data_IF_577032062040
#
_entry.id   IF_577032062040
#
_cell.length_a   1.000
_cell.length_b   1.000
_cell.length_c   1.000
_cell.angle_alpha   90.00
_cell.angle_beta   90.00
_cell.angle_gamma   90.00
#
_symmetry.space_group_name_H-M   'P 1'
#
loop_
_entity.id
_entity.type
_entity.pdbx_description
1 polymer ?
#
# COMPACT_ATOMS: atom_id res chain seq x y z
N UNK A 1 -20.66 18.18 7.23
CA UNK A 1 -20.30 17.79 8.23
C UNK A 1 -20.28 16.18 8.32
N UNK A 2 -21.79 15.73 8.14
CA UNK A 2 -21.96 14.52 8.91
C UNK A 2 -20.87 13.64 7.50
N UNK A 3 -21.12 13.92 6.34
CA UNK A 3 -20.23 13.23 5.44
C UNK A 3 -18.29 12.87 5.70
N UNK A 4 -17.89 13.90 6.24
CA UNK A 4 -16.06 14.20 6.68
C UNK A 4 -16.08 13.31 8.10
N UNK A 5 -17.34 13.48 8.92
CA UNK A 5 -17.35 12.61 9.90
C UNK A 5 -17.27 11.49 9.60
N UNK A 6 -18.03 10.71 8.86
CA UNK A 6 -18.30 9.27 8.19
C UNK A 6 -16.64 8.76 7.70
N UNK A 7 -16.32 9.60 6.90
CA UNK A 7 -15.39 9.40 6.36
C UNK A 7 -14.05 8.83 7.47
N UNK A 8 -13.78 10.03 8.20
CA UNK A 8 -12.66 9.98 9.44
C UNK A 8 -13.15 8.79 10.28
N UNK A 9 -14.44 8.39 10.53
CA UNK A 9 -14.83 6.88 11.28
C UNK A 9 -14.12 5.77 10.31
N UNK A 10 -14.69 6.06 9.00
CA UNK A 10 -14.55 5.16 8.14
C UNK A 10 -12.83 5.08 8.05
N UNK A 11 -12.00 6.00 7.96
CA UNK A 11 -10.32 5.89 7.64
C UNK A 11 -10.01 5.63 8.80
N UNK A 12 -10.70 5.87 10.31
CA UNK A 12 -10.17 5.61 11.59
C UNK A 12 -9.88 3.68 11.38
N UNK A 13 -11.08 3.34 11.71
CA UNK A 13 -11.51 2.13 11.21
C UNK A 13 -10.92 1.03 10.18
N UNK A 14 -10.92 1.87 8.89
CA UNK A 14 -10.10 0.91 8.24
C UNK A 14 -8.47 0.99 8.06
N UNK A 15 -7.97 1.48 8.69
CA UNK A 15 -6.47 1.68 9.44
C UNK A 15 -5.71 1.22 10.35
N UNK A 16 -7.15 1.24 11.54
CA UNK A 16 -6.80 -0.05 12.79
C UNK A 16 -7.32 -1.15 12.15
N UNK A 17 -7.80 -2.14 11.11
CA UNK A 17 -8.06 -2.88 10.60
C UNK A 17 -6.89 -3.31 9.82
N UNK A 18 -6.19 -2.60 9.18
CA UNK A 18 -5.04 -2.36 8.57
C UNK A 18 -3.57 -2.53 9.50
N UNK A 19 -3.70 -2.14 10.44
CA UNK A 19 -2.36 -2.45 11.53
C UNK A 19 -2.65 -3.89 11.89
N UNK A 20 -3.86 -4.30 12.59
CA UNK A 20 -4.10 -5.93 12.75
C UNK A 20 -3.93 -6.82 12.17
N UNK A 21 -4.77 -6.66 10.37
CA UNK A 21 -4.05 -7.37 9.76
C UNK A 21 -2.87 -7.55 8.82
N UNK A 22 -2.42 -6.42 8.68
CA UNK A 22 -0.95 -6.22 8.48
C UNK A 22 -1.45 -4.95 7.08
N UNK A 23 -2.41 -4.83 6.82
CA UNK A 23 -2.94 -3.99 5.52
C UNK A 23 -3.87 -3.56 5.25
N UNK A 24 -4.75 -3.50 3.90
CA UNK A 24 -5.95 -3.32 3.57
C UNK A 24 -6.63 -2.20 3.08
N UNK A 25 -6.62 -1.21 4.35
CA UNK A 25 -7.01 -0.18 4.64
C UNK A 25 -6.88 0.86 2.84
N UNK A 26 -6.00 0.74 2.34
CA UNK A 26 -6.24 1.07 0.55
C UNK A 26 -7.70 0.60 0.05
N UNK A 27 -7.60 -0.57 0.02
CA UNK A 27 -9.03 -1.25 -0.67
C UNK A 27 -10.75 -0.74 0.14
N UNK A 28 -9.88 -0.79 0.97
CA UNK A 28 -11.71 -0.06 1.74
C UNK A 28 -11.75 1.86 1.34
N UNK A 29 -10.63 2.23 1.42
CA UNK A 29 -10.89 3.83 1.45
C UNK A 29 -10.77 4.27 -0.13
N UNK A 30 -10.11 3.14 -1.21
CA UNK A 30 -10.21 3.98 -2.20
C UNK A 30 -11.53 4.35 -2.95
N UNK A 31 -12.70 3.54 -2.70
CA UNK A 31 -13.97 3.17 -3.39
C UNK A 31 -14.49 4.70 -2.57
N UNK A 32 -14.60 4.75 -0.89
CA UNK A 32 -15.24 5.78 0.13
C UNK A 32 -14.38 7.55 -0.42
N UNK A 33 -12.90 7.37 -0.58
CA UNK A 33 -12.59 8.30 -0.92
C UNK A 33 -12.69 9.05 -2.46
N UNK A 34 -13.05 7.90 -3.30
CA UNK A 34 -13.62 8.19 -4.92
C UNK A 34 -15.31 8.24 -5.21
N UNK A 35 -15.99 8.34 -3.68
CA UNK A 35 -17.79 9.18 -3.47
C UNK A 35 -16.89 10.42 -3.51
N UNK A 36 -16.38 11.61 -3.18
CA UNK A 36 -16.05 12.54 -2.56
C UNK A 36 -15.20 13.34 -3.28
N UNK A 37 -13.97 12.81 -3.80
CA UNK A 37 -12.99 13.49 -4.50
C UNK A 37 -12.59 13.02 -6.17
N UNK A 38 -12.02 13.96 -6.66
CA UNK A 38 -11.68 13.53 -7.95
C UNK A 38 -10.72 12.33 -7.68
N UNK A 39 -10.93 11.23 -9.03
CA UNK A 39 -9.86 10.59 -9.17
C UNK A 39 -8.38 10.63 -9.11
N UNK A 40 -7.92 11.16 -9.46
CA UNK A 40 -6.77 11.97 -9.23
C UNK A 40 -6.22 12.58 -8.07
N UNK A 41 -6.96 12.59 -6.94
CA UNK A 41 -6.73 13.63 -5.64
C UNK A 41 -6.50 11.46 -4.53
N UNK A 42 -7.51 10.77 -5.48
CA UNK A 42 -8.06 9.16 -4.06
C UNK A 42 -6.18 8.95 -3.83
N UNK A 43 -5.40 8.27 -4.68
CA UNK A 43 -4.15 7.95 -4.56
C UNK A 43 -3.03 8.95 -3.75
N UNK A 44 -3.49 10.25 -3.76
CA UNK A 44 -2.65 11.16 -2.57
C UNK A 44 -3.08 11.21 -1.69
N UNK A 45 -4.60 11.61 -1.17
CA UNK A 45 -5.11 11.22 -0.13
C UNK A 45 -4.79 10.43 1.10
N UNK A 46 -5.11 9.11 0.37
CA UNK A 46 -4.68 7.71 0.75
C UNK A 46 -3.78 7.31 1.24
N UNK A 47 -2.23 7.88 0.39
CA UNK A 47 -1.21 7.96 0.71
C UNK A 47 -0.97 8.79 2.12
N UNK A 48 -1.15 9.98 2.40
CA UNK A 48 -1.10 10.54 3.52
C UNK A 48 -1.38 9.87 4.83
N UNK A 49 -3.04 9.76 4.83
CA UNK A 49 -2.65 8.46 5.53
C UNK A 49 -2.57 7.22 6.24
N UNK A 50 -2.21 6.42 4.99
CA UNK A 50 -1.01 5.61 4.87
C UNK A 50 0.36 5.72 5.65
N UNK A 51 0.78 6.49 5.36
CA UNK A 51 2.37 7.31 6.01
C UNK A 51 1.68 7.25 7.15
N UNK A 52 1.11 8.27 7.73
CA UNK A 52 0.82 8.59 8.63
C UNK A 52 0.60 7.23 10.12
N UNK A 53 -0.65 6.02 9.07
CA UNK A 53 -0.29 4.63 10.11
C UNK A 53 0.52 3.84 10.23
N UNK A 54 1.66 4.09 9.16
CA UNK A 54 2.81 3.29 8.86
C UNK A 54 3.72 4.22 10.00
N UNK A 55 3.79 4.86 10.01
CA UNK A 55 4.57 6.12 11.25
C UNK A 55 4.21 5.18 12.58
N UNK A 56 2.98 5.34 12.66
CA UNK A 56 2.44 4.85 14.31
C UNK A 56 2.96 3.02 14.46
N UNK A 57 2.43 2.26 13.47
CA UNK A 57 3.10 0.97 13.40
C UNK A 57 4.62 0.48 13.48
N UNK A 58 5.34 1.55 12.93
CA UNK A 58 6.53 1.49 12.79
C UNK A 58 7.15 2.04 14.83
N UNK A 59 6.24 2.96 15.35
CA UNK A 59 6.89 3.28 16.54
C UNK A 59 6.61 2.03 17.37
N UNK A 60 5.28 1.33 17.10
CA UNK A 60 4.64 0.02 18.10
C UNK A 60 5.87 -0.79 17.77
N UNK A 61 6.46 -0.85 16.71
CA UNK A 61 6.63 -2.39 16.46
C UNK A 61 8.03 -2.53 15.65
N UNK A 62 9.27 -1.58 16.48
CA UNK A 62 10.22 -1.12 15.61
C UNK A 62 11.47 -1.75 16.03
N UNK A 63 11.06 -2.62 16.73
CA UNK A 63 12.09 -4.10 16.82
C UNK A 63 12.11 -5.32 16.36
N UNK A 64 10.49 -5.15 15.57
CA UNK A 64 10.41 -6.44 14.97
C UNK A 64 10.53 -6.05 13.33
N UNK A 65 11.43 -4.91 12.72
CA UNK A 65 11.93 -4.59 11.80
C UNK A 65 12.62 -5.70 10.71
N UNK A 66 12.36 -5.77 10.02
CA UNK A 66 13.36 -7.02 9.35
C UNK A 66 14.12 -6.13 8.18
N UNK A 67 15.45 -5.53 8.36
CA UNK A 67 15.98 -4.72 8.30
C UNK A 67 16.87 -5.60 6.10
N UNK A 68 16.99 -6.57 7.11
CA UNK A 68 17.36 -7.66 6.18
C UNK A 68 16.16 -7.68 4.38
N UNK A 69 15.15 -7.51 5.03
CA UNK A 69 14.12 -7.48 3.79
C UNK A 69 13.92 -5.72 2.95
N UNK A 70 14.11 -4.92 4.10
CA UNK A 70 13.85 -3.75 3.83
C UNK A 70 14.72 -3.26 2.68
N UNK A 71 16.33 -3.64 3.07
CA UNK A 71 17.44 -2.97 2.15
C UNK A 71 17.39 -3.75 0.63
N UNK A 72 16.82 -4.72 0.49
CA UNK A 72 16.67 -5.63 -0.91
C UNK A 72 15.28 -4.66 -1.62
N UNK A 73 14.14 -4.59 -0.63
CA UNK A 73 12.90 -4.38 -1.88
C UNK A 73 13.01 -2.75 -1.90
N UNK A 74 13.81 -1.83 -0.82
CA UNK A 74 13.40 -0.59 -0.89
C UNK A 74 14.54 0.35 -2.68
N UNK A 75 15.18 -0.30 -2.19
CA UNK A 75 15.87 0.31 -3.67
C UNK A 75 15.38 0.22 -4.92
N UNK A 76 14.44 -0.79 -5.43
CA UNK A 76 13.78 -1.81 -6.30
C UNK A 76 12.22 -0.52 -6.40
N UNK A 77 11.64 -0.50 -5.33
CA UNK A 77 10.30 -0.10 -4.92
C UNK A 77 10.48 1.58 -4.75
N UNK A 78 11.44 2.04 -4.57
CA UNK A 78 11.73 3.71 -4.78
C UNK A 78 11.61 4.15 -6.25
N UNK A 79 12.20 3.45 -7.03
CA UNK A 79 12.34 4.23 -8.81
C UNK A 79 10.87 3.88 -9.24
N UNK A 80 10.76 2.13 -8.79
CA UNK A 80 9.19 1.92 -9.51
C UNK A 80 8.08 2.69 -9.12
N UNK A 81 7.98 3.26 -7.59
CA UNK A 81 7.25 3.76 -6.85
C UNK A 81 6.99 5.09 -7.88
N UNK A 82 8.05 5.72 -8.23
CA UNK A 82 8.03 6.88 -8.90
C UNK A 82 7.53 6.95 -10.42
N UNK A 83 8.07 6.00 -10.61
CA UNK A 83 7.41 5.38 -12.65
C UNK A 83 5.85 5.12 -12.53
N UNK A 84 5.54 4.80 -11.54
CA UNK A 84 4.06 4.65 -10.74
C UNK A 84 3.52 5.67 -10.83
N UNK A 85 4.00 6.83 -10.05
CA UNK A 85 3.43 7.96 -9.99
C UNK A 85 3.36 9.17 -11.14
N UNK A 86 4.23 8.46 -12.31
CA UNK A 86 4.95 9.23 -13.31
C UNK A 86 3.64 9.27 -13.77
N UNK A 87 3.11 7.57 -14.30
CA UNK A 87 2.46 6.94 -15.48
C UNK A 87 0.82 7.27 -15.20
N UNK A 88 0.23 7.50 -13.63
CA UNK A 88 -0.27 7.85 -13.18
C UNK A 88 -0.77 9.57 -13.46
N UNK A 89 0.34 10.44 -13.41
CA UNK A 89 -0.30 11.92 -13.37
C UNK A 89 -0.14 11.89 -15.51
N UNK A 90 -0.02 11.17 -15.98
CA UNK A 90 0.16 10.71 -17.60
C UNK A 90 -1.78 10.29 -17.75
N UNK A 91 -2.25 9.77 -17.27
CA UNK A 91 -3.67 9.11 -17.33
C UNK A 91 -4.90 9.73 -17.69
N UNK A 92 -5.52 10.10 -18.39
CA UNK A 92 -6.50 10.63 -18.09
C UNK A 92 -7.83 10.40 -17.12
N UNK A 93 -8.35 11.05 -16.49
CA UNK A 93 -9.22 11.03 -14.92
C UNK A 93 -10.29 10.04 -15.37
N UNK A 94 -10.70 9.94 -16.75
CA UNK A 94 -11.76 8.57 -16.83
C UNK A 94 -10.97 7.24 -17.20
N UNK A 95 -10.03 7.27 -17.41
CA UNK A 95 -9.59 5.85 -17.51
C UNK A 95 -8.98 5.18 -16.26
N UNK A 96 -8.60 6.36 -15.80
CA UNK A 96 -7.84 6.30 -13.83
C UNK A 96 -8.91 5.67 -13.49
N UNK A 97 -9.93 6.37 -13.14
CA UNK A 97 -10.71 5.82 -12.86
C UNK A 97 -11.47 4.41 -12.62
N UNK A 98 -11.62 3.67 -14.26
CA UNK A 98 -11.70 2.67 -14.85
C UNK A 98 -10.42 1.58 -14.38
N UNK A 99 -9.30 2.44 -14.22
CA UNK A 99 -8.14 1.36 -13.69
C UNK A 99 -8.20 0.96 -12.36
N UNK A 100 -8.22 2.02 -11.29
CA UNK A 100 -8.81 1.83 -10.00
C UNK A 100 -9.58 0.65 -9.81
N UNK A 101 -10.68 1.09 -10.31
CA UNK A 101 -11.85 0.12 -10.23
C UNK A 101 -11.80 -1.22 -10.82
N UNK A 102 -11.13 -1.07 -12.18
CA UNK A 102 -10.13 -2.77 -12.30
C UNK A 102 -9.11 -3.41 -11.29
N UNK A 103 -8.76 -2.46 -10.57
CA UNK A 103 -7.87 -3.08 -9.47
C UNK A 103 -8.06 -3.47 -8.18
N UNK A 104 -9.77 -2.61 -8.22
CA UNK A 104 -10.37 -2.77 -7.07
C UNK A 104 -10.69 -4.87 -6.82
N UNK A 105 -11.79 -4.54 -8.08
CA UNK A 105 -12.29 -5.89 -8.87
C UNK A 105 -11.05 -7.00 -9.26
N UNK A 106 -10.17 -6.71 -9.85
CA UNK A 106 -8.86 -7.93 -9.38
C UNK A 106 -9.03 -8.44 -7.78
N UNK A 107 -8.64 -7.67 -7.23
CA UNK A 107 -8.36 -7.87 -5.23
C UNK A 107 -9.72 -8.86 -4.91
N UNK A 108 -11.32 -8.34 -5.50
CA UNK A 108 -11.76 -9.20 -4.94
C UNK A 108 -11.97 -10.82 -4.63
N UNK A 109 -10.99 -11.58 -5.50
CA UNK A 109 -11.26 -12.99 -5.31
C UNK A 109 -10.37 -13.37 -4.22
N UNK A 110 -9.45 -12.24 -3.78
CA UNK A 110 -8.87 -12.01 -2.29
C UNK A 110 -9.98 -11.99 -1.09
N UNK A 111 -10.97 -11.81 -0.67
CA UNK A 111 -11.55 -11.72 -0.15
C UNK A 111 -12.04 -13.45 0.39
N UNK A 112 -12.20 -14.07 -0.80
CA UNK A 112 -12.83 -15.68 -0.87
C UNK A 112 -11.90 -16.92 -0.83
N UNK A 113 -10.62 -16.01 -0.53
CA UNK A 113 -9.68 -17.15 -0.91
C UNK A 113 -9.77 -17.65 1.19
N UNK A 114 -9.66 -18.64 1.09
CA UNK A 114 -9.09 -19.30 2.35
C UNK A 114 -8.22 -19.26 2.65
N UNK A 115 -7.60 -19.14 4.24
CA UNK A 115 -6.48 -19.12 4.38
C UNK A 115 -5.57 -20.39 4.02
N UNK A 116 -4.48 -20.13 3.38
CA UNK A 116 -4.04 -21.37 3.16
C UNK A 116 -3.20 -22.06 4.44
N UNK A 117 -3.74 -23.28 4.93
CA UNK A 117 -2.77 -23.83 5.86
C UNK A 117 -1.58 -24.52 5.30
N UNK A 118 -0.40 -23.78 6.23
CA UNK A 118 1.17 -24.05 5.99
C UNK A 118 1.46 -23.80 4.05
N UNK A 119 1.62 -22.05 4.21
CA UNK A 119 2.47 -21.76 3.47
C UNK A 119 3.77 -22.03 3.79
N UNK A 120 4.39 -23.46 2.94
CA UNK A 120 6.11 -24.06 2.88
C UNK A 120 6.93 -22.84 3.19
N UNK A 121 7.91 -22.27 4.31
CA UNK A 121 8.66 -21.41 3.68
C UNK A 121 9.70 -21.87 2.86
N UNK A 122 10.00 -21.11 1.83
CA UNK A 122 10.62 -21.71 0.74
C UNK A 122 11.54 -20.42 1.23
N UNK A 123 13.13 -20.48 0.55
CA UNK A 123 14.47 -19.77 0.59
C UNK A 123 13.72 -18.63 -0.20
N UNK A 124 14.03 -17.53 -0.18
CA UNK A 124 13.87 -16.42 -1.00
C UNK A 124 15.12 -16.03 -1.65
N UNK A 125 15.55 -15.96 -2.50
CA UNK A 125 16.50 -15.35 -3.67
C UNK A 125 16.24 -14.29 -3.36
N UNK A 126 17.49 -13.34 -3.62
CA UNK A 126 17.37 -11.61 -3.16
C UNK A 126 16.79 -11.06 -4.52
N UNK A 127 17.01 -11.67 -5.34
CA UNK A 127 16.26 -11.66 -6.89
C UNK A 127 15.05 -11.40 -6.96
N UNK A 128 14.24 -12.14 -6.02
CA UNK A 128 12.81 -12.20 -5.81
C UNK A 128 12.12 -10.70 -5.26
N UNK A 129 13.19 -10.63 -4.14
CA UNK A 129 12.68 -9.25 -3.31
C UNK A 129 12.73 -8.57 -4.30
N UNK A 130 13.90 -8.41 -5.16
CA UNK A 130 13.76 -6.77 -6.16
C UNK A 130 13.14 -6.85 -7.36
N UNK A 131 12.56 -8.23 -7.71
CA UNK A 131 11.01 -8.40 -8.42
C UNK A 131 9.84 -7.73 -7.32
N UNK A 132 9.69 -8.03 -6.63
CA UNK A 132 8.59 -7.76 -5.76
C UNK A 132 9.00 -6.32 -5.43
N UNK A 133 9.85 -5.60 -4.95
CA UNK A 133 10.12 -4.21 -4.88
C UNK A 133 10.05 -3.45 -5.67
N UNK A 134 10.41 -3.80 -7.11
CA UNK A 134 9.82 -3.48 -8.49
C UNK A 134 8.14 -2.82 -8.90
N UNK A 135 8.20 -4.53 -8.61
CA UNK A 135 6.25 -4.44 -8.71
C UNK A 135 5.32 -3.91 -7.74
N UNK A 136 5.50 -4.31 -6.38
CA UNK A 136 4.94 -2.97 -5.34
C UNK A 136 5.29 -1.84 -5.70
N UNK A 137 6.13 -1.21 -5.73
CA UNK A 137 6.25 0.24 -6.15
C UNK A 137 5.65 0.66 -7.26
N UNK A 138 5.73 -0.10 -8.38
CA UNK A 138 4.93 0.21 -9.66
C UNK A 138 3.65 0.35 -9.04
N UNK A 139 2.89 -0.66 -8.66
CA UNK A 139 1.50 -0.93 -8.00
C UNK A 139 1.20 0.65 -7.17
N UNK A 140 1.84 0.40 -6.55
CA UNK A 140 1.93 1.39 -5.32
C UNK A 140 1.69 2.57 -5.39
N UNK A 141 2.86 3.04 -6.43
CA UNK A 141 2.54 4.37 -7.41
C UNK A 141 1.29 4.74 -7.71
N UNK A 142 0.97 3.87 -8.49
CA UNK A 142 -0.13 3.91 -9.74
C UNK A 142 -1.51 3.97 -8.66
N UNK A 143 -1.91 3.48 -7.90
CA UNK A 143 -3.35 2.58 -7.24
C UNK A 143 -2.94 3.83 -5.95
N UNK A 144 -1.81 3.75 -5.66
CA UNK A 144 -2.06 4.03 -4.04
C UNK A 144 -2.16 3.28 -2.98
N UNK A 145 -2.48 2.00 -3.37
CA UNK A 145 -3.14 0.96 -2.43
C UNK A 145 -2.19 -0.53 -2.88
N UNK A 146 -1.11 -1.17 -1.88
CA UNK A 146 -0.25 -2.59 -2.66
C UNK A 146 -0.15 -3.38 -0.96
N UNK A 147 -0.94 -2.97 0.01
CA UNK A 147 -0.53 -3.55 1.00
C UNK A 147 -0.93 -5.46 1.13
N UNK A 148 -2.36 -5.39 1.31
CA UNK A 148 -2.96 -6.83 1.33
C UNK A 148 -2.29 -7.64 0.55
N UNK A 149 -2.00 -7.28 -1.21
CA UNK A 149 -1.28 -8.57 -2.31
C UNK A 149 -0.28 -9.45 -1.68
N UNK A 150 0.81 -8.33 -1.02
CA UNK A 150 1.94 -8.99 -0.57
C UNK A 150 1.98 -9.32 0.47
N UNK A 151 0.93 -9.22 1.43
CA UNK A 151 1.13 -9.97 2.85
C UNK A 151 1.40 -11.98 2.58
N UNK A 152 1.23 -12.17 1.27
CA UNK A 152 1.18 -13.75 1.06
C UNK A 152 2.70 -13.97 0.84
N UNK A 153 3.55 -12.77 0.18
CA UNK A 153 4.88 -13.13 0.42
C UNK A 153 5.63 -13.08 1.40
N UNK A 154 5.20 -12.11 2.43
CA UNK A 154 6.20 -11.99 3.81
C UNK A 154 5.51 -13.22 4.83
N UNK A 155 4.86 -14.11 4.09
CA UNK A 155 3.97 -15.44 4.87
C UNK A 155 4.72 -16.43 4.24
N UNK A 156 5.42 -16.49 2.73
CA UNK A 156 6.28 -17.43 2.30
C UNK A 156 7.91 -17.22 2.84
N UNK A 157 8.43 -16.35 3.10
CA UNK A 157 9.22 -16.09 3.87
C UNK A 157 9.92 -16.44 5.47
N UNK A 158 8.82 -16.89 5.77
CA UNK A 158 8.64 -17.32 7.21
C UNK A 158 8.50 -16.27 8.36
N UNK A 159 8.20 -15.35 8.26
CA UNK A 159 8.24 -14.08 8.69
C UNK A 159 7.04 -14.22 10.16
N UNK A 160 6.73 -13.77 10.66
CA UNK A 160 6.10 -13.85 11.88
C UNK A 160 4.99 -12.60 11.77
N UNK A 161 3.68 -12.68 12.42
CA UNK A 161 2.90 -11.51 11.61
C UNK A 161 3.53 -10.52 12.46
N UNK A 162 3.96 -10.43 13.54
CA UNK A 162 4.85 -8.95 14.01
C UNK A 162 5.93 -8.02 13.02
N UNK A 163 6.80 -9.18 12.71
CA UNK A 163 7.48 -9.02 11.59
C UNK A 163 6.95 -8.81 9.91
N UNK A 164 5.96 -9.04 9.81
CA UNK A 164 5.33 -8.84 8.81
C UNK A 164 4.74 -7.24 8.96
N UNK A 165 4.26 -6.54 9.67
CA UNK A 165 3.56 -5.57 9.98
C UNK A 165 4.47 -4.58 10.14
N UNK A 166 5.45 -4.63 11.11
CA UNK A 166 6.99 -4.01 11.36
C UNK A 166 7.57 -3.79 9.67
N UNK A 167 7.32 -4.81 9.08
CA UNK A 167 8.43 -4.66 7.97
C UNK A 167 8.06 -4.38 6.95
N UNK A 168 6.66 -3.82 6.57
CA UNK A 168 5.90 -3.85 5.86
C UNK A 168 5.84 -2.65 6.08
N UNK A 169 5.48 -1.59 7.43
CA UNK A 169 5.34 -0.78 7.57
C UNK A 169 6.55 0.67 7.08
N UNK A 170 7.99 -0.54 7.63
CA UNK A 170 9.01 0.40 6.93
C UNK A 170 8.90 0.84 5.45
N UNK A 171 8.55 -0.32 4.57
CA UNK A 171 8.41 -0.09 3.30
C UNK A 171 6.86 0.86 3.29
N UNK A 172 6.20 0.68 3.72
CA UNK A 172 5.34 1.47 3.48
C UNK A 172 5.10 3.09 3.74
N UNK A 173 6.07 3.39 4.49
CA UNK A 173 6.33 5.14 5.06
C UNK A 173 7.58 5.42 3.80
N UNK A 174 8.22 4.62 3.59
CA UNK A 174 9.46 4.78 2.45
C UNK A 174 8.79 5.28 0.98
N UNK A 175 7.86 4.77 0.45
CA UNK A 175 7.06 4.21 -0.56
C UNK A 175 6.00 5.81 -0.46
N UNK A 176 5.35 6.03 0.74
CA UNK A 176 4.26 7.32 0.61
C UNK A 176 5.01 8.51 1.30
N UNK A 177 5.94 8.38 1.49
CA UNK A 177 6.60 9.62 1.30
C UNK A 177 7.16 10.42 0.81
N UNK A 178 8.23 8.79 -0.33
CA UNK A 178 8.31 9.31 -1.50
C UNK A 178 7.23 10.13 -2.83
N UNK A 179 6.08 9.22 -2.80
CA UNK A 179 4.57 9.67 -3.49
C UNK A 179 3.99 10.97 -2.97
N UNK A 180 4.08 11.41 -1.98
CA UNK A 180 3.51 12.72 -1.02
C UNK A 180 4.40 13.76 -2.02
N UNK A 181 6.11 13.53 -1.82
CA UNK A 181 6.89 14.26 -2.29
C UNK A 181 6.28 14.56 -4.01
N UNK A 182 6.45 13.35 -4.95
CA UNK A 182 5.75 13.59 -5.78
C UNK A 182 4.73 14.26 -6.45
N UNK A 183 3.46 13.81 -5.39
CA UNK A 183 2.34 14.30 -6.05
C UNK A 183 2.32 15.71 -5.82
N UNK A 184 2.78 16.36 -5.13
CA UNK A 184 3.06 17.51 -4.31
C UNK A 184 3.91 18.28 -5.72
N UNK A 185 5.16 17.71 -5.83
CA UNK A 185 5.44 18.11 -7.17
C UNK A 185 4.65 18.30 -8.67
N UNK A 186 3.92 17.61 -9.00
CA UNK A 186 2.73 17.05 -10.56
C UNK A 186 1.59 17.93 -10.22
N UNK A 187 1.48 19.05 -9.00
CA UNK A 187 0.29 19.64 -8.32
C UNK A 187 -0.84 18.89 -8.71
N UNK A 188 -1.03 17.59 -7.69
CA UNK A 188 -1.68 16.66 -7.70
C UNK A 188 -2.83 16.24 -6.40
N UNK A 189 -2.04 17.27 -5.13
CA UNK A 189 -2.57 17.77 -4.10
C UNK A 189 -3.41 18.91 -3.86
N UNK A 190 -3.36 19.60 -5.25
CA UNK A 190 -4.09 21.15 -4.92
C UNK A 190 -6.00 20.63 -5.83
#
# INVERSE_FOLDING_TARGET
>A
MLLWFLILVASTAAFGLSAVSGGGAGLILMPLLGLVLPGNQVPATLSIGTAASSAARIVSFRNAIRWDIVRHFAPTALPFAALGVWALSRVNPVYLSLLLGLFLLGNLPLLFRKPAPNVAVKPVHVARLHVLGAAAGFISGFTGAVGLVFNGFYYRLGLRKEEIVATRAANEIMLHLLKVILYAAFGLLS
#
